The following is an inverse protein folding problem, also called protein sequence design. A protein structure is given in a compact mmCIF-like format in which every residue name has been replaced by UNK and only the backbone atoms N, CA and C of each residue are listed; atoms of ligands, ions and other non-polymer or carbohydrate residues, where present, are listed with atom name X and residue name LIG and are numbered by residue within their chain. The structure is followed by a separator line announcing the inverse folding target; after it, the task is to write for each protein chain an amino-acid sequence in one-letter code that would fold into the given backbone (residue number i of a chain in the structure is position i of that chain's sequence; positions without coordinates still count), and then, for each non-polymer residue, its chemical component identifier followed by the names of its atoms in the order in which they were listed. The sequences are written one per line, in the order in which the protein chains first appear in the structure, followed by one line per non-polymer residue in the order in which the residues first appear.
data_IF_174908381889
#
_entry.id   IF_174908381889
#
_cell.length_a   1.000
_cell.length_b   1.000
_cell.length_c   1.000
_cell.angle_alpha   90.00
_cell.angle_beta   90.00
_cell.angle_gamma   90.00
#
_symmetry.space_group_name_H-M   'P 1'
#
loop_
_entity.id
_entity.type
_entity.pdbx_description
1 polymer ?
#
# COMPACT_ATOMS: atom_id res chain seq x y z
N UNK A 1 -46.31 -2.41 -15.06
CA UNK A 1 -45.08 -2.67 -16.16
C UNK A 1 -44.59 -1.01 -16.34
N UNK A 2 -44.16 -1.25 -15.33
CA UNK A 2 -43.35 0.39 -15.22
C UNK A 2 -41.36 -0.04 -15.33
N UNK A 3 -40.86 0.34 -16.42
CA UNK A 3 -39.37 0.62 -16.53
C UNK A 3 -38.68 1.24 -15.92
N UNK A 4 -37.86 1.27 -14.89
CA UNK A 4 -36.58 2.10 -14.91
C UNK A 4 -35.81 1.86 -15.47
N UNK A 5 -35.53 3.07 -15.99
CA UNK A 5 -34.18 3.10 -16.22
C UNK A 5 -33.30 4.14 -15.25
N UNK A 6 -32.05 3.15 -14.95
CA UNK A 6 -31.17 4.10 -14.21
C UNK A 6 -30.25 4.40 -15.39
N UNK A 7 -29.89 5.84 -15.32
CA UNK A 7 -29.16 6.98 -15.90
C UNK A 7 -27.69 6.88 -15.17
N UNK A 8 -26.78 6.12 -15.93
CA UNK A 8 -25.54 6.29 -15.27
C UNK A 8 -24.71 7.45 -15.56
N UNK A 9 -24.64 8.13 -14.51
CA UNK A 9 -24.04 9.45 -14.60
C UNK A 9 -21.83 9.12 -15.41
N UNK A 10 -21.64 9.29 -15.98
CA UNK A 10 -20.33 9.19 -15.99
C UNK A 10 -19.25 10.18 -16.15
N UNK A 11 -19.10 10.55 -15.33
CA UNK A 11 -18.35 12.04 -14.98
C UNK A 11 -16.88 11.82 -15.68
N UNK A 12 -17.19 12.06 -17.46
CA UNK A 12 -16.01 13.06 -17.90
C UNK A 12 -15.25 13.65 -17.73
N UNK A 13 -13.58 13.01 -16.67
CA UNK A 13 -13.00 14.61 -16.71
C UNK A 13 -11.84 15.23 -17.32
N UNK A 14 -12.26 16.15 -17.66
CA UNK A 14 -11.33 17.06 -19.31
C UNK A 14 -10.03 16.86 -19.13
N UNK A 15 -9.19 16.39 -19.50
CA UNK A 15 -7.87 16.36 -19.60
C UNK A 15 -7.31 17.93 -20.16
N UNK A 16 -6.65 18.30 -19.69
CA UNK A 16 -6.00 19.90 -19.91
C UNK A 16 -4.60 19.45 -19.96
N UNK A 17 -4.24 19.62 -21.41
CA UNK A 17 -2.84 19.23 -22.01
C UNK A 17 -1.99 20.18 -21.96
N UNK A 18 -1.58 21.31 -21.62
CA UNK A 18 -0.51 22.40 -21.71
C UNK A 18 1.01 22.11 -22.01
N UNK A 19 1.46 21.99 -23.39
CA UNK A 19 2.40 21.99 -23.86
C UNK A 19 3.26 23.41 -24.29
N UNK A 20 4.35 23.94 -23.23
CA UNK A 20 4.98 24.63 -23.53
C UNK A 20 6.11 24.73 -23.95
N UNK A 21 6.77 24.51 -25.57
CA UNK A 21 8.48 24.74 -25.47
C UNK A 21 9.02 25.32 -24.73
N UNK A 22 10.40 25.07 -24.86
CA UNK A 22 11.67 25.57 -24.48
C UNK A 22 11.87 26.97 -24.90
N UNK A 23 11.74 28.33 -24.29
CA UNK A 23 12.23 29.54 -25.11
C UNK A 23 13.94 29.56 -24.45
N UNK A 24 14.76 30.13 -25.26
CA UNK A 24 15.62 30.55 -25.20
C UNK A 24 16.27 31.83 -25.02
N UNK A 25 16.42 32.03 -23.78
CA UNK A 25 16.92 33.79 -23.52
C UNK A 25 18.32 33.91 -24.63
N UNK A 26 17.96 35.32 -25.13
CA UNK A 26 19.61 35.79 -25.72
C UNK A 26 20.96 35.89 -24.17
N UNK A 27 20.76 35.13 -23.30
CA UNK A 27 22.10 35.02 -22.23
C UNK A 27 22.49 33.39 -22.49
N UNK A 28 21.78 32.60 -22.87
CA UNK A 28 22.59 30.98 -22.60
C UNK A 28 22.34 30.76 -21.79
N UNK A 29 21.71 30.97 -20.64
CA UNK A 29 21.63 30.28 -19.41
C UNK A 29 20.05 29.55 -19.53
N UNK A 30 20.40 28.38 -18.99
CA UNK A 30 19.39 27.31 -19.08
C UNK A 30 18.30 27.38 -18.16
N UNK A 31 17.26 27.64 -18.31
CA UNK A 31 15.96 27.61 -16.92
C UNK A 31 15.60 26.50 -17.29
N UNK A 32 16.10 25.87 -15.88
CA UNK A 32 15.22 24.55 -15.43
C UNK A 32 13.90 24.91 -15.59
N UNK A 33 12.89 24.35 -16.27
CA UNK A 33 11.60 24.51 -16.20
C UNK A 33 10.96 23.39 -14.91
N UNK A 34 10.72 23.43 -13.89
CA UNK A 34 10.52 22.45 -12.54
C UNK A 34 9.37 21.57 -13.56
N UNK A 35 9.83 20.31 -13.75
CA UNK A 35 8.70 19.67 -13.53
C UNK A 35 8.04 18.97 -12.99
N UNK A 36 6.74 19.27 -13.16
CA UNK A 36 5.46 19.14 -11.67
C UNK A 36 5.06 17.45 -11.99
N UNK A 37 6.00 16.36 -11.16
CA UNK A 37 5.79 14.89 -11.67
C UNK A 37 4.10 14.59 -10.88
N UNK A 38 2.92 13.96 -11.76
CA UNK A 38 1.73 14.17 -11.10
C UNK A 38 1.62 12.57 -10.74
N UNK A 39 1.35 12.22 -9.42
CA UNK A 39 1.63 11.22 -8.94
C UNK A 39 -0.27 10.22 -8.64
N UNK A 40 -0.60 9.68 -9.18
CA UNK A 40 -1.96 9.14 -8.32
C UNK A 40 -1.99 7.30 -8.36
N UNK A 41 -2.97 7.53 -6.82
CA UNK A 41 -2.80 6.22 -5.96
C UNK A 41 -3.85 5.79 -5.96
N UNK A 42 -3.75 4.53 -6.59
CA UNK A 42 -5.11 3.96 -5.98
C UNK A 42 -5.54 3.26 -4.90
N UNK A 43 -6.97 3.42 -4.46
CA UNK A 43 -6.84 3.17 -3.29
C UNK A 43 -7.53 2.34 -2.45
N UNK A 44 -7.09 2.15 -1.30
CA UNK A 44 -7.77 0.93 -0.53
C UNK A 44 -8.76 0.97 -0.08
N UNK A 45 -10.26 0.00 -0.01
CA UNK A 45 -11.01 0.37 0.59
C UNK A 45 -11.13 -0.26 1.40
N UNK A 46 -12.13 0.91 2.70
CA UNK A 46 -12.55 0.19 3.71
C UNK A 46 -12.76 -1.28 4.06
N UNK A 47 -12.44 -2.02 5.45
CA UNK A 47 -12.65 -3.57 5.59
C UNK A 47 -14.19 -3.00 5.92
N UNK A 48 -14.86 -4.24 5.17
CA UNK A 48 -16.22 -4.85 5.50
C UNK A 48 -16.70 -4.51 6.74
N UNK A 49 -18.39 -4.35 7.19
CA UNK A 49 -19.00 -3.86 8.27
C UNK A 49 -18.54 -5.23 9.19
N UNK A 50 -18.67 -5.55 10.31
CA UNK A 50 -18.41 -6.59 11.14
C UNK A 50 -17.38 -7.77 11.17
N UNK A 51 -16.37 -7.69 10.11
CA UNK A 51 -15.07 -8.07 10.42
C UNK A 51 -14.80 -8.55 11.45
N UNK A 52 -14.45 -9.79 11.85
CA UNK A 52 -14.23 -10.76 12.88
C UNK A 52 -12.64 -11.74 12.27
N UNK A 53 -11.65 -11.23 12.92
CA UNK A 53 -10.28 -12.33 12.25
C UNK A 53 -10.61 -13.78 12.71
N UNK A 54 -10.02 -14.75 12.18
CA UNK A 54 -10.30 -16.04 12.60
C UNK A 54 -8.89 -16.37 12.62
N UNK A 55 -7.69 -15.62 13.18
CA UNK A 55 -6.57 -15.63 13.20
C UNK A 55 -6.20 -14.95 15.12
N UNK A 56 -5.48 -15.89 15.72
CA UNK A 56 -5.33 -14.96 17.28
C UNK A 56 -4.09 -14.04 17.08
N UNK A 57 -3.54 -14.57 15.96
CA UNK A 57 -2.31 -13.24 16.35
C UNK A 57 -1.94 -12.73 14.78
N UNK A 58 -1.42 -11.55 14.99
CA UNK A 58 -0.71 -10.91 13.65
C UNK A 58 0.27 -12.32 12.53
N UNK A 59 0.89 -12.58 13.60
CA UNK A 59 1.58 -13.61 13.19
C UNK A 59 1.36 -15.05 12.26
N UNK A 60 0.02 -15.39 12.90
CA UNK A 60 -0.74 -16.66 12.11
C UNK A 60 -1.41 -16.20 11.25
N UNK A 61 -2.01 -14.69 11.43
CA UNK A 61 -2.44 -14.14 9.68
C UNK A 61 -1.58 -14.09 9.00
N UNK A 62 -0.22 -13.60 9.04
CA UNK A 62 0.26 -13.40 8.24
C UNK A 62 1.21 -14.53 7.90
N UNK A 63 1.38 -15.59 8.44
CA UNK A 63 1.87 -16.77 7.83
C UNK A 63 0.74 -17.49 7.44
N UNK A 64 -0.77 -17.67 7.30
CA UNK A 64 -1.90 -18.51 6.59
C UNK A 64 -1.73 -17.00 5.02
N UNK A 65 -1.05 -16.23 5.31
CA UNK A 65 -1.42 -15.42 3.88
C UNK A 65 0.23 -15.89 3.09
N UNK A 66 1.21 -15.70 4.02
CA UNK A 66 2.21 -16.87 2.88
C UNK A 66 2.02 -17.62 2.47
N UNK A 67 1.08 -18.61 3.48
CA UNK A 67 0.65 -20.26 2.43
C UNK A 67 0.41 -20.00 1.48
N UNK A 68 -1.04 -19.09 1.38
CA UNK A 68 -2.36 -19.52 0.49
C UNK A 68 -1.83 -18.65 -0.84
N UNK A 69 -1.12 -17.65 -0.68
CA UNK A 69 -0.90 -16.44 -1.50
C UNK A 69 0.25 -16.68 -2.18
N UNK A 70 0.14 -16.53 -3.72
CA UNK A 70 1.54 -16.54 -4.38
C UNK A 70 1.55 -15.59 -5.80
N UNK A 71 1.76 -14.28 -5.77
CA UNK A 71 1.42 -13.12 -6.53
C UNK A 71 2.42 -13.43 -8.32
N UNK A 72 1.01 -13.70 -8.72
CA UNK A 72 1.49 -13.92 -10.40
C UNK A 72 2.72 -13.02 -11.26
N UNK A 73 2.91 -11.45 -10.22
CA UNK A 73 3.54 -10.47 -10.73
C UNK A 73 4.65 -10.31 -9.17
N UNK A 74 5.72 -9.47 -9.68
CA UNK A 74 6.90 -8.91 -8.91
C UNK A 74 6.16 -7.89 -8.16
N UNK A 75 5.97 -7.44 -6.62
CA UNK A 75 5.03 -6.72 -6.16
C UNK A 75 6.53 -5.64 -5.57
N UNK A 76 7.16 -4.31 -5.99
CA UNK A 76 7.78 -3.88 -5.48
C UNK A 76 7.72 -3.44 -3.90
N UNK A 77 6.89 -2.95 -3.43
CA UNK A 77 6.41 -2.18 -2.59
C UNK A 77 5.10 -3.00 -1.49
N UNK A 78 4.75 -3.71 -0.56
CA UNK A 78 4.08 -4.23 0.46
C UNK A 78 3.79 -2.81 2.07
N UNK A 79 2.53 -2.61 1.57
CA UNK A 79 1.91 -1.55 2.57
C UNK A 79 1.56 -2.18 3.22
N UNK A 80 1.45 -2.28 5.25
CA UNK A 80 0.69 -2.75 5.82
C UNK A 80 -0.10 -1.48 6.42
N UNK A 81 -1.19 -1.41 6.35
CA UNK A 81 -2.00 -0.47 6.84
C UNK A 81 -3.11 -0.28 8.39
N UNK A 82 -3.39 0.60 8.80
CA UNK A 82 -4.27 0.77 9.83
C UNK A 82 -5.13 1.36 9.47
N UNK A 83 -6.49 0.87 9.85
CA UNK A 83 -8.32 1.18 9.86
C UNK A 83 -8.12 1.13 11.56
N UNK A 84 -8.50 2.64 12.06
CA UNK A 84 -9.19 3.07 13.24
C UNK A 84 -10.57 3.37 13.35
N UNK A 85 -11.22 2.89 14.08
CA UNK A 85 -12.34 2.79 14.56
C UNK A 85 -13.22 2.50 15.96
N UNK A 86 -13.89 3.06 16.24
CA UNK A 86 -14.61 2.86 17.62
C UNK A 86 -14.84 0.95 17.85
N UNK A 87 -14.79 0.49 16.77
CA UNK A 87 -15.78 -0.99 16.78
C UNK A 87 -14.28 -1.94 16.74
N UNK A 88 -12.69 -0.87 16.96
CA UNK A 88 -11.46 -1.74 16.71
C UNK A 88 -10.69 -0.97 16.03
N UNK A 89 -9.29 -1.65 15.96
CA UNK A 89 -8.25 -1.41 15.09
C UNK A 89 -8.04 -2.35 13.86
N UNK A 90 -7.81 -2.43 12.92
CA UNK A 90 -7.94 -3.55 11.52
C UNK A 90 -7.12 -2.89 10.88
N UNK A 91 -6.09 -4.17 10.86
CA UNK A 91 -4.34 -3.71 9.69
C UNK A 91 -4.69 -4.23 8.24
N UNK A 92 -4.69 -3.91 7.29
CA UNK A 92 -4.36 -4.69 5.95
C UNK A 92 -2.84 -4.68 5.59
N UNK A 93 -3.22 -5.44 4.62
CA UNK A 93 -1.82 -6.00 3.49
C UNK A 93 -1.96 -6.14 2.43
N UNK A 94 -1.63 -4.63 1.67
CA UNK A 94 -1.80 -4.40 0.05
C UNK A 94 0.17 -4.73 -0.74
N UNK A 95 -0.11 -5.52 -1.84
CA UNK A 95 1.02 -4.83 -2.70
C UNK A 95 0.96 -3.79 -3.61
N UNK A 96 2.02 -2.93 -3.39
CA UNK A 96 1.53 -2.26 -4.58
C UNK A 96 3.09 -1.54 -5.64
N UNK A 97 2.65 -1.62 -7.05
CA UNK A 97 3.34 -1.33 -8.31
C UNK A 97 3.52 0.54 -8.44
N UNK A 98 4.57 1.06 -8.72
CA UNK A 98 4.53 2.46 -9.32
C UNK A 98 5.06 2.10 -10.64
N UNK A 99 4.03 2.78 -11.74
CA UNK A 99 4.68 2.72 -13.02
C UNK A 99 5.05 4.26 -13.48
N UNK A 100 5.56 4.51 -14.43
CA UNK A 100 5.76 5.34 -15.37
C UNK A 100 5.48 5.91 -16.26
N UNK A 101 4.56 7.10 -16.78
CA UNK A 101 4.09 6.93 -17.98
C UNK A 101 4.32 8.51 -18.34
N UNK A 102 5.36 8.87 -19.03
CA UNK A 102 5.78 9.93 -19.33
C UNK A 102 6.40 10.88 -18.01
N UNK A 103 5.82 12.02 -17.12
CA UNK A 103 5.56 12.91 -16.50
C UNK A 103 4.96 12.56 -15.77
N UNK A 104 4.57 11.17 -15.57
CA UNK A 104 3.26 10.82 -14.87
C UNK A 104 3.36 9.58 -13.93
N UNK A 105 3.35 9.57 -12.51
CA UNK A 105 3.97 8.33 -11.92
C UNK A 105 2.36 7.83 -11.39
N UNK A 106 2.53 6.64 -11.50
CA UNK A 106 0.45 5.88 -11.19
C UNK A 106 1.31 4.52 -10.33
N UNK A 107 0.88 4.39 -8.94
CA UNK A 107 0.70 3.57 -7.90
C UNK A 107 -0.99 2.39 -8.29
N UNK A 108 -0.06 1.32 -8.94
CA UNK A 108 -1.63 0.54 -8.53
C UNK A 108 -1.22 -0.43 -7.73
N UNK A 109 -2.37 -0.88 -7.38
CA UNK A 109 -2.62 -2.27 -6.23
C UNK A 109 -2.30 -3.04 -7.57
N UNK A 110 -1.15 -4.16 -7.30
CA UNK A 110 -0.78 -5.08 -7.95
C UNK A 110 -1.11 -6.71 -7.29
N UNK A 111 -1.21 -6.25 -5.63
CA UNK A 111 -1.75 -7.68 -4.58
C UNK A 111 -2.93 -7.11 -3.90
N UNK A 112 -3.90 -7.50 -3.74
CA UNK A 112 -4.79 -7.75 -2.35
C UNK A 112 -4.78 -9.29 -1.78
N UNK A 113 -4.64 -9.88 -0.55
CA UNK A 113 -4.74 -11.26 -0.58
C UNK A 113 -6.21 -11.53 -0.17
N UNK A 114 -6.67 -12.97 -0.09
CA UNK A 114 -7.82 -12.98 -0.12
C UNK A 114 -8.86 -12.75 1.53
N UNK A 115 -7.27 -12.74 2.46
CA UNK A 115 -7.28 -12.71 3.93
C UNK A 115 -6.86 -10.92 3.99
N UNK A 116 -6.92 -10.16 3.50
CA UNK A 116 -6.46 -8.80 3.10
C UNK A 116 -6.69 -7.92 4.56
N UNK A 117 -7.81 -8.12 5.54
CA UNK A 117 -7.57 -7.74 6.63
C UNK A 117 -7.67 -8.35 7.96
N UNK A 118 -6.74 -8.17 8.83
CA UNK A 118 -7.09 -8.26 10.16
C UNK A 118 -7.69 -7.65 11.04
N UNK A 119 -8.53 -8.08 11.87
CA UNK A 119 -8.96 -7.43 13.11
C UNK A 119 -8.14 -7.44 14.44
N UNK A 120 -7.18 -6.31 15.00
CA UNK A 120 -6.32 -6.67 16.13
C UNK A 120 -7.33 -6.99 17.25
N UNK A 121 -6.97 -8.21 18.04
CA UNK A 121 -7.51 -8.79 19.02
C UNK A 121 -7.46 -7.61 20.25
N UNK A 122 -8.69 -7.16 20.95
CA UNK A 122 -8.57 -6.81 21.98
C UNK A 122 -7.79 -6.74 22.85
N UNK A 123 -7.60 -8.21 23.52
CA UNK A 123 -6.82 -8.64 24.41
C UNK A 123 -5.32 -8.27 24.39
N UNK A 124 -4.93 -8.18 23.28
CA UNK A 124 -3.60 -7.88 23.58
C UNK A 124 -3.01 -6.08 23.00
N UNK A 125 -4.24 -5.65 22.15
CA UNK A 125 -4.03 -3.82 21.84
C UNK A 125 -5.32 -3.25 22.06
N UNK A 126 -6.17 -3.30 23.30
CA UNK A 126 -6.32 -2.15 24.29
C UNK A 126 -5.85 -1.19 24.99
N UNK A 127 -7.02 -0.07 25.35
CA UNK A 127 -5.43 1.02 26.06
C UNK A 127 -3.99 1.46 25.70
N UNK A 128 -3.81 1.07 24.39
CA UNK A 128 -2.85 1.54 23.72
C UNK A 128 -2.74 2.72 22.90
N UNK A 129 -2.31 3.66 23.56
CA UNK A 129 -2.11 4.90 22.52
C UNK A 129 -1.80 5.05 21.06
N UNK A 130 -1.97 5.71 20.02
CA UNK A 130 -1.93 4.93 18.25
C UNK A 130 -0.09 4.67 18.58
N UNK A 131 0.83 6.19 19.05
CA UNK A 131 2.11 5.68 19.13
C UNK A 131 2.22 4.41 19.37
N UNK A 132 1.99 4.32 20.15
CA UNK A 132 2.14 2.66 21.16
C UNK A 132 1.99 1.43 20.62
N UNK A 133 0.66 1.40 19.67
CA UNK A 133 -0.02 0.75 18.76
C UNK A 133 0.71 0.52 17.93
N UNK A 134 1.20 2.10 16.98
CA UNK A 134 2.14 1.69 15.57
C UNK A 134 3.62 1.29 16.06
N UNK A 135 3.91 1.12 17.42
CA UNK A 135 5.24 0.46 17.59
C UNK A 135 4.90 -0.98 18.17
N UNK A 136 4.11 -1.20 18.75
CA UNK A 136 3.83 -2.73 19.21
C UNK A 136 3.68 -3.26 17.43
N UNK A 137 2.62 -2.59 16.62
CA UNK A 137 2.96 -3.37 15.47
C UNK A 137 3.99 -3.53 14.33
N UNK A 138 5.11 -2.37 14.61
CA UNK A 138 6.30 -2.51 14.04
C UNK A 138 7.17 -3.25 14.75
N UNK A 139 7.29 -3.64 16.10
CA UNK A 139 8.10 -4.82 16.81
C UNK A 139 7.91 -5.76 16.28
N UNK A 140 6.52 -6.14 16.34
CA UNK A 140 5.58 -7.36 15.51
C UNK A 140 6.12 -7.82 14.33
N UNK A 141 6.15 -7.19 13.75
CA UNK A 141 6.01 -7.30 11.95
C UNK A 141 7.40 -7.13 11.81
N UNK A 142 8.22 -6.85 12.50
CA UNK A 142 10.05 -6.81 12.01
C UNK A 142 9.97 -8.22 12.69
N UNK A 143 9.72 -8.32 14.03
CA UNK A 143 9.60 -10.27 14.70
C UNK A 143 9.64 -11.15 13.63
N UNK A 144 8.34 -10.59 12.54
CA UNK A 144 7.87 -11.86 11.69
C UNK A 144 8.74 -11.77 10.49
N UNK A 145 9.24 -11.02 10.20
CA UNK A 145 10.33 -10.77 8.60
C UNK A 145 11.42 -10.92 9.17
N UNK A 146 11.76 -12.03 10.29
CA UNK A 146 13.08 -12.89 10.84
C UNK A 146 12.89 -14.56 10.67
N UNK A 147 11.42 -14.26 10.90
CA UNK A 147 10.87 -15.88 10.68
C UNK A 147 11.36 -16.56 9.11
N UNK A 148 11.51 -17.81 9.29
CA UNK A 148 11.97 -19.02 8.23
C UNK A 148 10.88 -19.00 6.89
N UNK A 149 9.24 -18.61 7.29
CA UNK A 149 8.29 -18.51 7.03
C UNK A 149 8.73 -17.18 5.96
N UNK A 150 8.43 -15.95 6.42
CA UNK A 150 8.96 -14.89 5.84
C UNK A 150 9.85 -14.99 4.87
N UNK A 151 10.92 -15.13 5.33
CA UNK A 151 11.97 -15.96 4.20
C UNK A 151 12.20 -16.52 2.97
N UNK A 152 11.01 -17.05 2.87
CA UNK A 152 10.12 -18.61 1.69
C UNK A 152 9.52 -17.75 1.34
N UNK A 153 8.82 -16.66 1.73
CA UNK A 153 7.91 -16.18 0.81
C UNK A 153 7.41 -15.39 -0.03
N UNK A 154 6.85 -15.13 -0.89
CA UNK A 154 6.91 -13.93 -1.99
C UNK A 154 7.00 -12.54 -1.39
N UNK A 155 6.65 -12.14 0.32
CA UNK A 155 7.24 -10.92 0.86
C UNK A 155 8.34 -10.51 0.77
N UNK A 156 9.53 -11.33 1.08
CA UNK A 156 10.92 -11.63 1.14
C UNK A 156 11.25 -11.60 -0.56
N UNK A 157 10.22 -11.15 -1.87
CA UNK A 157 11.35 -10.61 -2.65
C UNK A 157 10.67 -8.96 -2.97
N UNK A 158 10.07 -8.51 -2.14
CA UNK A 158 9.61 -7.01 -2.66
C UNK A 158 11.18 -6.31 -2.51
N UNK A 159 10.87 -5.19 -2.68
CA UNK A 159 12.11 -4.50 -2.28
C UNK A 159 11.90 -3.66 -0.89
N UNK A 160 10.57 -3.03 -0.74
CA UNK A 160 10.36 -2.84 1.11
C UNK A 160 8.85 -3.25 1.09
N UNK A 161 9.14 -3.09 2.64
CA UNK A 161 7.82 -3.35 3.80
C UNK A 161 7.35 -2.27 4.19
N UNK A 162 6.61 -1.14 4.28
CA UNK A 162 6.41 -0.03 4.92
C UNK A 162 5.18 -0.33 5.84
N UNK A 163 5.15 -0.20 6.98
CA UNK A 163 3.84 0.24 8.07
C UNK A 163 3.18 1.62 8.01
N UNK A 164 1.95 1.83 7.32
CA UNK A 164 1.20 3.20 7.43
C UNK A 164 0.43 3.24 8.78
N UNK A 165 0.34 4.33 9.25
CA UNK A 165 0.72 5.69 8.01
C UNK A 165 2.05 6.66 8.27
N UNK A 166 2.50 5.86 8.88
CA UNK A 166 3.86 6.85 9.13
C UNK A 166 5.47 6.51 8.09
N UNK A 167 4.72 5.27 6.99
CA UNK A 167 5.72 4.95 6.31
C UNK A 167 7.22 4.38 6.91
N UNK A 168 7.03 4.18 7.97
CA UNK A 168 8.23 3.71 8.87
C UNK A 168 8.73 1.92 7.98
N UNK A 169 9.52 2.04 7.90
CA UNK A 169 9.99 0.76 7.15
C UNK A 169 10.35 -0.53 8.11
N UNK A 170 9.32 -1.33 7.80
CA UNK A 170 9.61 -2.66 8.61
C UNK A 170 10.62 -3.56 8.14
N UNK A 171 10.70 -3.76 6.88
CA UNK A 171 11.60 -4.41 6.06
C UNK A 171 12.47 -3.56 4.88
N UNK A 172 13.59 -3.78 4.06
CA UNK A 172 14.22 -3.72 3.31
C UNK A 172 15.25 -4.62 2.52
N UNK A 173 15.27 -5.24 1.15
CA UNK A 173 15.28 -6.17 0.47
C UNK A 173 17.29 -5.35 -0.08
N UNK A 174 18.24 -6.00 0.32
CA UNK A 174 19.18 -5.53 0.23
C UNK A 174 19.95 -5.60 -0.74
N UNK A 175 19.20 -6.67 -1.32
CA UNK A 175 19.65 -7.23 -3.00
C UNK A 175 19.02 -6.35 -3.91
N UNK A 176 18.09 -5.47 -3.51
CA UNK A 176 17.95 -4.88 -4.64
C UNK A 176 18.22 -3.14 -4.86
N UNK A 177 18.98 -3.07 -3.73
CA UNK A 177 19.23 -1.78 -3.65
C UNK A 177 20.63 -1.23 -5.12
N UNK A 178 20.78 -1.84 -5.81
CA UNK A 178 21.83 -1.86 -6.57
C UNK A 178 21.37 -1.49 -8.06
N UNK A 179 20.23 -1.44 -8.48
CA UNK A 179 20.14 -1.05 -9.51
C UNK A 179 19.22 0.20 -10.14
N UNK A 180 19.79 1.55 -9.73
CA UNK A 180 19.00 2.55 -10.39
C UNK A 180 20.60 3.26 -11.21
#
# INVERSE_FOLDING_TARGET
MYRHIVTSIFLSSTIIVSCSEPEKNERGEVEFKSVSLVEIEEQIEPPPPGIDSSFNSLEEWLFSVCDREKPDKFIAVFKVGLFESTDGNVIYLAGVNKFNVGDTSYSSVGFKSSNMYFKLPQSQYSGLSRDQLLEKLAVELRAFTNTDKFKSSFLATANIILLEPNDQAIWKNKKISTRW
#
